data_IF_293291478297
#
_entry.id   IF_293291478297
#
_cell.length_a   1.000
_cell.length_b   1.000
_cell.length_c   1.000
_cell.angle_alpha   90.00
_cell.angle_beta   90.00
_cell.angle_gamma   90.00
#
_symmetry.space_group_name_H-M   'P 1'
#
loop_
_entity.id
_entity.type
_entity.pdbx_description
1 polymer ?
#
# COMPACT_ATOMS: atom_id res chain seq x y z
N UNK A 1 15.46 -5.35 -8.81
CA UNK A 1 14.87 -5.05 -10.61
C UNK A 1 15.61 -4.19 -10.58
N UNK A 2 16.90 -4.13 -10.55
CA UNK A 2 17.84 -3.10 -11.65
C UNK A 2 18.40 -3.52 -12.43
N UNK A 3 19.33 -2.62 -13.43
CA UNK A 3 20.45 -3.69 -14.20
C UNK A 3 22.06 -4.27 -13.43
N UNK A 4 22.56 -4.83 -14.00
CA UNK A 4 23.78 -5.47 -13.32
C UNK A 4 24.24 -4.19 -12.76
N UNK A 5 24.87 -4.48 -11.46
CA UNK A 5 25.71 -3.45 -10.93
C UNK A 5 25.09 -1.57 -10.72
N UNK A 6 23.83 -1.76 -10.60
CA UNK A 6 23.04 -0.53 -10.82
C UNK A 6 21.91 -0.90 -9.48
N UNK A 7 21.12 0.12 -8.92
CA UNK A 7 20.11 0.30 -7.63
C UNK A 7 19.26 1.06 -7.88
N UNK A 8 17.82 0.76 -7.33
CA UNK A 8 16.79 1.66 -7.22
C UNK A 8 16.48 1.79 -5.80
N UNK A 9 16.51 3.24 -6.00
CA UNK A 9 15.60 3.55 -4.69
C UNK A 9 14.38 3.58 -4.96
N UNK A 10 13.68 3.35 -3.55
CA UNK A 10 12.07 3.88 -3.90
C UNK A 10 11.93 4.78 -2.98
N UNK A 11 11.04 6.30 -3.19
CA UNK A 11 11.30 7.42 -2.20
C UNK A 11 9.45 7.59 -2.27
N UNK A 12 8.72 7.58 -1.00
CA UNK A 12 7.70 8.17 -0.51
C UNK A 12 7.16 9.30 -0.17
N UNK A 13 6.37 10.96 -1.10
CA UNK A 13 6.19 11.24 -0.23
C UNK A 13 4.37 11.29 0.04
N UNK A 14 4.37 11.49 1.50
CA UNK A 14 2.82 11.22 2.33
C UNK A 14 2.66 12.69 2.58
N UNK A 15 1.78 12.57 1.58
CA UNK A 15 0.97 14.11 1.43
C UNK A 15 -0.48 14.05 0.82
N UNK A 16 -1.36 15.03 1.27
CA UNK A 16 -2.80 15.44 0.68
C UNK A 16 -2.58 16.26 -1.15
N UNK A 17 -4.16 15.48 -1.66
CA UNK A 17 -3.94 16.45 -2.92
C UNK A 17 -4.03 17.88 -2.63
N UNK A 18 -3.34 18.91 -3.37
CA UNK A 18 -3.13 19.70 -3.55
C UNK A 18 -1.89 20.61 -2.42
N UNK A 19 -1.60 19.74 -1.76
CA UNK A 19 -0.63 20.21 -0.52
C UNK A 19 0.45 20.86 -1.79
N UNK A 20 1.71 21.51 -0.50
CA UNK A 20 2.79 22.21 -1.29
C UNK A 20 3.33 20.62 -1.73
N UNK A 21 3.74 19.79 -0.88
CA UNK A 21 4.33 18.53 -1.75
C UNK A 21 3.76 17.57 -3.07
N UNK A 22 2.22 17.75 -3.24
CA UNK A 22 1.81 17.37 -4.03
C UNK A 22 1.86 17.82 -5.55
N UNK A 23 1.99 19.57 -5.05
CA UNK A 23 2.27 20.75 -6.12
C UNK A 23 3.54 20.21 -6.51
N UNK A 24 4.88 19.84 -6.09
CA UNK A 24 5.84 20.41 -6.52
C UNK A 24 6.62 19.13 -8.04
N UNK A 25 7.22 19.65 -8.42
CA UNK A 25 8.13 18.68 -9.91
C UNK A 25 8.56 17.78 -9.96
N UNK A 26 8.78 17.34 -9.89
CA UNK A 26 9.88 15.83 -9.87
C UNK A 26 11.24 16.51 -9.53
N UNK A 27 11.73 17.69 -10.28
CA UNK A 27 12.98 18.02 -9.95
C UNK A 27 12.70 18.85 -8.66
N UNK A 28 12.35 19.40 -7.92
CA UNK A 28 12.14 19.82 -7.38
C UNK A 28 11.86 18.88 -5.71
N UNK A 29 10.88 18.32 -6.18
CA UNK A 29 11.10 16.50 -5.37
C UNK A 29 12.89 15.42 -4.87
N UNK A 30 13.44 15.56 -6.10
CA UNK A 30 14.47 14.50 -6.06
C UNK A 30 15.25 15.86 -5.47
N UNK A 31 15.42 17.00 -5.73
CA UNK A 31 16.34 18.14 -4.37
C UNK A 31 16.13 18.18 -3.63
N UNK A 32 14.48 18.34 -2.89
CA UNK A 32 14.18 17.87 -1.42
C UNK A 32 14.99 16.53 -1.09
N UNK A 33 14.55 15.33 -2.05
CA UNK A 33 15.11 13.78 -1.37
C UNK A 33 17.22 13.67 -1.19
N UNK A 34 17.44 14.83 -2.15
CA UNK A 34 18.88 14.52 -2.00
C UNK A 34 19.61 15.39 -0.96
N UNK A 35 18.58 16.67 -0.12
CA UNK A 35 18.80 17.14 0.77
C UNK A 35 18.90 15.99 2.43
N UNK A 36 18.64 14.88 2.01
CA UNK A 36 18.95 14.04 2.78
C UNK A 36 19.46 12.81 3.05
N UNK A 37 20.05 12.77 1.56
CA UNK A 37 20.49 11.56 1.03
C UNK A 37 22.11 11.71 1.01
N UNK A 38 22.70 12.48 0.57
CA UNK A 38 23.36 13.25 0.50
C UNK A 38 24.52 13.53 2.25
N UNK A 39 23.55 14.29 2.74
CA UNK A 39 24.33 14.38 4.23
C UNK A 39 24.58 12.79 4.94
N UNK A 40 23.75 12.19 4.67
CA UNK A 40 23.48 10.66 5.15
C UNK A 40 25.05 10.19 4.42
N UNK A 41 24.87 10.10 3.01
CA UNK A 41 26.12 9.50 2.32
C UNK A 41 25.61 8.01 1.60
N UNK A 42 24.32 8.59 1.46
CA UNK A 42 23.51 7.44 1.30
C UNK A 42 23.91 6.93 -0.73
N UNK A 43 23.74 8.21 -1.11
CA UNK A 43 24.15 8.55 -2.39
C UNK A 43 24.60 9.76 -2.67
N UNK A 44 25.19 10.25 -3.55
CA UNK A 44 25.60 11.51 -4.58
C UNK A 44 24.74 12.00 -5.19
N UNK A 45 24.61 12.93 -6.00
CA UNK A 45 24.08 13.93 -6.66
C UNK A 45 24.08 13.47 -8.30
N UNK A 46 25.45 13.01 -8.52
CA UNK A 46 26.49 12.72 -9.38
C UNK A 46 26.11 11.34 -10.29
N UNK A 47 25.50 10.28 -8.57
CA UNK A 47 25.59 8.88 -8.68
C UNK A 47 23.92 8.61 -9.67
N UNK A 48 22.78 9.30 -9.82
CA UNK A 48 21.98 9.59 -10.13
C UNK A 48 21.38 9.79 -11.58
N UNK A 49 21.34 8.53 -12.16
CA UNK A 49 20.87 7.92 -13.49
C UNK A 49 19.65 8.36 -14.42
N UNK A 50 18.87 8.24 -13.47
CA UNK A 50 17.50 8.59 -13.94
C UNK A 50 16.37 8.74 -12.75
N UNK A 51 15.59 9.18 -12.51
CA UNK A 51 14.54 9.46 -11.64
C UNK A 51 13.04 9.40 -12.45
N UNK A 52 11.97 8.98 -11.81
CA UNK A 52 10.76 9.08 -12.23
C UNK A 52 9.68 9.79 -10.93
N UNK A 53 8.90 10.15 -11.73
CA UNK A 53 7.95 10.71 -10.31
C UNK A 53 6.06 9.91 -10.93
N UNK A 54 5.39 9.82 -9.53
CA UNK A 54 4.43 8.80 -10.07
C UNK A 54 3.66 9.56 -8.91
N UNK A 55 2.49 10.30 -9.37
CA UNK A 55 1.38 11.03 -8.28
C UNK A 55 -0.16 10.05 -8.08
N UNK A 56 0.05 9.64 -7.21
CA UNK A 56 -1.71 8.80 -6.95
C UNK A 56 -2.16 9.12 -5.96
N UNK A 57 -3.81 8.94 -6.14
CA UNK A 57 -4.28 9.66 -5.18
C UNK A 57 -4.94 8.37 -4.53
N UNK A 58 -5.72 8.65 -3.48
CA UNK A 58 -6.47 7.61 -2.70
C UNK A 58 -5.75 5.70 -2.61
N UNK A 59 -4.14 6.11 -2.20
CA UNK A 59 -3.82 5.47 -1.97
C UNK A 59 -4.02 4.48 -0.46
N UNK A 60 -4.48 5.23 0.61
CA UNK A 60 -4.65 5.25 1.49
C UNK A 60 -5.70 5.22 2.07
N UNK A 61 -5.85 4.61 3.05
CA UNK A 61 -7.75 5.04 3.92
C UNK A 61 -7.37 5.78 4.82
N UNK A 62 -7.78 6.45 4.91
CA UNK A 62 -8.00 7.85 6.33
C UNK A 62 -9.07 7.08 7.17
N UNK A 63 -8.48 7.14 8.27
CA UNK A 63 -9.83 6.42 9.31
C UNK A 63 -9.91 7.83 10.25
N UNK A 64 -11.26 8.20 10.11
CA UNK A 64 -11.77 9.39 11.13
C UNK A 64 -12.38 8.26 12.15
N UNK A 65 -12.87 9.04 13.49
CA UNK A 65 -13.34 8.26 14.48
C UNK A 65 -14.72 7.39 13.91
N UNK A 66 -15.23 7.55 12.94
CA UNK A 66 -16.79 7.34 12.95
C UNK A 66 -16.29 6.26 11.21
N UNK A 67 -15.67 6.02 11.00
CA UNK A 67 -15.51 5.04 9.71
C UNK A 67 -15.95 3.79 9.57
N UNK A 68 -15.64 3.10 10.79
CA UNK A 68 -16.63 1.72 11.05
C UNK A 68 -17.78 1.46 11.00
N UNK A 69 -18.64 2.75 11.38
CA UNK A 69 -19.92 2.68 11.06
C UNK A 69 -20.00 2.80 9.32
N UNK A 70 -19.69 3.98 9.24
CA UNK A 70 -19.79 4.15 7.32
C UNK A 70 -19.54 3.06 6.71
N UNK A 71 -18.75 2.20 6.99
CA UNK A 71 -17.74 1.14 6.53
C UNK A 71 -18.98 0.04 6.63
N UNK A 72 -19.57 -0.49 7.76
CA UNK A 72 -20.46 -1.28 7.85
C UNK A 72 -21.30 -1.36 7.37
N UNK A 73 -22.09 -0.24 7.18
CA UNK A 73 -23.04 -0.21 6.05
C UNK A 73 -22.89 -0.26 4.80
N UNK A 74 -21.72 -0.40 4.16
CA UNK A 74 -20.76 -0.09 2.54
C UNK A 74 -20.65 -1.98 2.95
N UNK A 75 -19.99 -2.68 3.93
CA UNK A 75 -19.99 -4.04 4.14
C UNK A 75 -21.38 -4.77 3.52
N UNK A 76 -22.18 -4.33 4.59
CA UNK A 76 -23.90 -4.75 4.03
C UNK A 76 -24.53 -4.72 3.25
N UNK A 77 -24.63 -3.92 2.67
CA UNK A 77 -24.64 -3.72 1.13
C UNK A 77 -24.21 -4.57 0.18
N UNK A 78 -22.97 -4.41 0.20
CA UNK A 78 -21.76 -5.45 -1.06
C UNK A 78 -22.28 -6.60 -0.61
N UNK A 79 -22.52 -7.53 0.60
CA UNK A 79 -22.25 -8.31 1.00
C UNK A 79 -23.74 -9.18 0.53
N UNK A 80 -24.90 -8.27 -0.09
CA UNK A 80 -26.02 -9.03 -0.33
C UNK A 80 -25.71 -9.69 -1.67
N UNK A 81 -24.29 -9.67 -2.28
CA UNK A 81 -24.47 -9.45 -3.80
C UNK A 81 -23.53 -11.04 -3.71
N UNK A 82 -23.88 -11.85 -4.17
CA UNK A 82 -23.29 -13.86 -4.50
C UNK A 82 -21.70 -13.64 -4.91
N UNK A 83 -21.60 -13.06 -6.15
CA UNK A 83 -20.84 -12.58 -6.99
C UNK A 83 -20.13 -12.10 -6.89
N UNK A 84 -19.94 -10.89 -5.75
CA UNK A 84 -19.18 -9.84 -5.63
C UNK A 84 -18.09 -10.24 -4.74
N UNK A 85 -16.66 -10.06 -5.35
CA UNK A 85 -15.71 -9.75 -4.11
C UNK A 85 -14.98 -8.72 -4.40
N UNK A 86 -15.05 -8.05 -3.20
CA UNK A 86 -14.07 -6.97 -3.01
C UNK A 86 -12.67 -6.95 -1.55
N UNK A 87 -11.91 -6.57 -2.68
CA UNK A 87 -10.33 -7.46 -2.12
C UNK A 87 -9.36 -6.75 -2.30
N UNK A 88 -7.95 -6.74 -1.41
CA UNK A 88 -7.39 -5.50 -1.36
C UNK A 88 -7.08 -4.32 -0.57
N UNK A 89 -6.22 -3.58 -0.20
CA UNK A 89 -6.45 -2.29 0.39
C UNK A 89 -7.68 -1.43 -0.10
N UNK A 90 -7.74 -1.11 -1.03
CA UNK A 90 -8.98 0.17 -1.41
C UNK A 90 -10.21 -0.81 -1.01
N UNK A 91 -10.17 -2.06 -1.71
CA UNK A 91 -12.00 -3.27 -1.60
C UNK A 91 -12.20 -3.13 0.12
N UNK A 92 -10.96 -3.23 0.59
CA UNK A 92 -11.59 -3.76 2.27
C UNK A 92 -11.34 -2.27 3.39
N UNK A 93 -11.18 -1.08 2.48
CA UNK A 93 -10.51 -0.11 3.10
C UNK A 93 -9.48 -0.16 4.67
N UNK A 94 -9.07 -1.26 3.95
CA UNK A 94 -8.08 -1.56 4.95
C UNK A 94 -6.00 -1.45 4.80
N UNK A 95 -5.60 -1.09 5.79
CA UNK A 95 -4.33 -0.94 5.77
C UNK A 95 -3.63 -2.34 5.74
N UNK A 96 -3.27 -2.79 4.20
CA UNK A 96 -2.74 -4.32 3.68
C UNK A 96 -1.30 -4.04 3.22
N UNK A 97 -0.66 -4.73 3.13
CA UNK A 97 0.57 -5.19 2.56
C UNK A 97 0.34 -6.10 1.16
N UNK A 98 1.20 -6.18 0.20
CA UNK A 98 1.17 -6.95 -0.99
C UNK A 98 0.33 -8.04 -0.47
N UNK A 99 1.53 -9.12 0.74
CA UNK A 99 1.03 -10.34 0.59
C UNK A 99 -0.09 -10.79 1.13
N UNK A 100 -0.65 -9.55 1.94
CA UNK A 100 -1.90 -9.56 2.21
C UNK A 100 -2.69 -10.00 0.93
N UNK A 101 -2.78 -8.84 0.06
CA UNK A 101 -3.37 -8.34 -0.92
C UNK A 101 -3.59 -9.56 -1.69
N UNK A 102 -2.58 -10.54 -2.12
CA UNK A 102 -2.34 -11.66 -2.89
C UNK A 102 -2.65 -12.65 -2.04
N UNK A 103 -3.22 -12.80 -0.62
CA UNK A 103 -3.68 -13.42 -0.26
C UNK A 103 -5.43 -13.66 -0.44
N UNK A 104 -5.62 -12.61 -0.01
CA UNK A 104 -7.14 -12.27 -0.65
C UNK A 104 -7.84 -12.12 -1.72
N UNK A 105 -6.59 -12.22 -2.69
CA UNK A 105 -6.95 -12.78 -4.43
C UNK A 105 -6.83 -14.46 -4.40
N UNK A 106 -6.17 -15.19 -3.78
CA UNK A 106 -5.97 -16.65 -3.85
C UNK A 106 -7.52 -16.76 -3.05
N UNK A 107 -7.86 -16.28 -1.79
CA UNK A 107 -8.88 -16.73 -1.22
C UNK A 107 -10.20 -16.52 -1.63
N UNK A 108 -10.60 -15.13 -2.65
CA UNK A 108 -11.15 -15.03 -3.31
C UNK A 108 -11.68 -15.89 -4.66
N UNK A 109 -10.66 -16.48 -5.36
CA UNK A 109 -10.54 -17.31 -6.23
C UNK A 109 -11.09 -18.66 -5.72
N UNK A 110 -10.58 -19.16 -5.06
CA UNK A 110 -10.39 -20.29 -4.35
C UNK A 110 -12.66 -20.38 -3.66
N UNK A 111 -12.64 -18.87 -3.26
CA UNK A 111 -14.17 -19.40 -3.02
C UNK A 111 -15.09 -18.98 -4.31
N UNK A 112 -14.57 -18.97 -5.58
CA UNK A 112 -15.11 -18.80 -7.06
C UNK A 112 -15.48 -20.24 -7.38
N UNK A 113 -13.90 -20.80 -7.01
CA UNK A 113 -14.19 -22.37 -7.60
C UNK A 113 -14.68 -23.63 -6.54
N UNK A 114 -14.69 -23.22 -5.22
CA UNK A 114 -15.17 -24.09 -4.54
C UNK A 114 -16.43 -23.57 -4.29
N UNK A 115 -17.22 -22.91 -4.31
CA UNK A 115 -18.23 -22.46 -4.71
C UNK A 115 -18.83 -22.07 -3.31
N UNK A 116 -17.76 -21.76 -2.46
CA UNK A 116 -17.62 -21.84 -1.06
C UNK A 116 -17.14 -20.11 -0.57
N UNK A 117 -17.49 -19.67 0.52
CA UNK A 117 -17.12 -18.41 0.81
C UNK A 117 -16.08 -18.42 1.89
N UNK A 118 -15.19 -18.63 1.48
CA UNK A 118 -13.83 -18.18 2.97
C UNK A 118 -13.41 -16.69 3.42
N UNK A 119 -13.07 -16.77 4.51
CA UNK A 119 -12.70 -15.93 5.34
C UNK A 119 -11.91 -15.03 4.91
N UNK A 120 -12.13 -13.87 4.14
CA UNK A 120 -10.85 -12.60 3.90
C UNK A 120 -11.13 -11.92 5.27
N UNK A 121 -11.56 -11.54 5.57
CA UNK A 121 -11.48 -10.76 7.03
C UNK A 121 -10.56 -10.79 7.75
N UNK A 122 -10.09 -11.49 7.80
CA UNK A 122 -9.17 -12.43 9.01
C UNK A 122 -7.53 -12.41 8.46
N UNK A 123 -7.14 -12.34 7.25
CA UNK A 123 -6.29 -12.04 6.27
C UNK A 123 -5.40 -10.63 7.07
N UNK A 124 -4.38 -10.44 7.64
CA UNK A 124 -3.48 -9.62 7.97
C UNK A 124 -3.99 -9.25 9.46
N UNK A 125 -5.16 -10.26 10.45
CA UNK A 125 -5.24 -9.86 11.67
C UNK A 125 -4.12 -10.42 12.42
N UNK A 126 -3.56 -11.18 12.24
CA UNK A 126 -2.30 -11.90 13.21
C UNK A 126 -1.57 -10.98 13.35
N UNK A 127 -1.98 -10.21 14.78
CA UNK A 127 -0.58 -9.66 15.09
C UNK A 127 0.78 -9.67 15.73
N UNK A 128 1.00 -11.87 15.25
CA UNK A 128 2.18 -11.60 15.68
C UNK A 128 3.22 -11.13 14.44
N UNK A 129 2.72 -10.81 13.56
CA UNK A 129 3.64 -10.49 12.85
C UNK A 129 3.64 -9.06 12.48
N UNK A 130 3.73 -8.29 13.43
CA UNK A 130 3.80 -7.16 13.52
C UNK A 130 4.30 -6.25 14.57
N UNK A 131 4.23 -6.85 15.67
CA UNK A 131 4.61 -6.58 16.97
C UNK A 131 5.81 -7.28 17.82
N UNK A 132 6.14 -9.01 17.16
CA UNK A 132 6.98 -9.26 18.30
C UNK A 132 8.42 -9.53 17.59
N UNK A 133 8.34 -9.17 16.38
CA UNK A 133 9.74 -9.85 15.25
C UNK A 133 10.72 -11.41 15.50
N UNK A 134 9.37 -12.07 16.14
CA UNK A 134 9.81 -13.04 16.25
C UNK A 134 9.79 -14.30 15.01
N UNK A 135 10.53 -14.17 13.78
CA UNK A 135 10.69 -15.45 13.29
C UNK A 135 10.95 -16.70 13.82
N UNK A 136 9.79 -17.19 13.45
CA UNK A 136 9.93 -18.97 14.02
C UNK A 136 10.64 -19.61 12.66
N UNK A 137 11.90 -20.17 13.09
CA UNK A 137 12.59 -20.98 12.53
C UNK A 137 11.95 -22.19 11.69
#
# INVERSE_FOLDING_TARGET
MSPLGKTSLFVEFFCFKDDEIWNKSKEELLELTMKYLEPWKFCQRSEILGYHLIKQEKVYPIYDTNYQDYLSIIKNYLNQFSNLYYIGRPGRFRYTNQDHSLEMGMLAARSIIDNQRYNIEDVGKEQEYYERGIWKK
#
